data_IF_936617515559
#
_entry.id   IF_936617515559
#
_cell.length_a   1.000
_cell.length_b   1.000
_cell.length_c   1.000
_cell.angle_alpha   90.00
_cell.angle_beta   90.00
_cell.angle_gamma   90.00
#
_symmetry.space_group_name_H-M   'P 1'
#
loop_
_entity.id
_entity.type
_entity.pdbx_description
1 polymer ?
#
# COMPACT_ATOMS: atom_id res chain seq x y z
N UNK A 1 -24.71 15.60 16.50
CA UNK A 1 -24.23 14.58 15.39
C UNK A 1 -22.97 13.92 16.01
N UNK A 2 -23.32 12.86 16.04
CA UNK A 2 -21.96 11.74 16.78
C UNK A 2 -21.44 10.25 15.49
N UNK A 3 -20.14 10.91 15.31
CA UNK A 3 -19.57 9.64 14.26
C UNK A 3 -20.10 8.38 15.17
N UNK A 4 -20.79 7.88 14.74
CA UNK A 4 -21.13 5.65 15.06
C UNK A 4 -19.51 5.38 15.72
N UNK A 5 -19.41 4.28 15.94
CA UNK A 5 -18.21 3.38 16.68
C UNK A 5 -17.30 3.14 15.47
N UNK A 6 -16.17 3.23 15.52
CA UNK A 6 -15.46 3.22 14.70
C UNK A 6 -15.38 1.95 14.20
N UNK A 7 -15.54 1.46 12.86
CA UNK A 7 -15.59 0.35 12.51
C UNK A 7 -14.31 0.03 12.16
N UNK A 8 -13.29 -1.14 12.45
CA UNK A 8 -12.28 -1.60 12.53
C UNK A 8 -11.98 -1.54 10.78
N UNK A 9 -10.67 -1.21 9.85
CA UNK A 9 -10.52 -1.34 8.57
C UNK A 9 -10.41 -2.85 8.55
N UNK A 10 -10.70 -3.96 9.36
CA UNK A 10 -10.21 -4.98 9.47
C UNK A 10 -10.84 -5.90 10.69
N UNK A 11 -12.36 -5.37 10.60
CA UNK A 11 -13.33 -6.14 11.19
C UNK A 11 -12.74 -7.72 10.99
N UNK A 12 -13.27 -9.05 12.05
CA UNK A 12 -12.75 -9.88 11.56
C UNK A 12 -13.80 -10.92 11.52
N UNK A 13 -14.95 -10.34 10.63
CA UNK A 13 -15.93 -11.60 9.94
C UNK A 13 -15.88 -10.72 9.01
N UNK A 14 -14.90 -10.14 8.23
CA UNK A 14 -14.99 -9.57 7.02
C UNK A 14 -13.25 -10.19 6.40
N UNK A 15 -12.71 -10.65 7.19
CA UNK A 15 -11.31 -11.21 7.05
C UNK A 15 -11.26 -12.86 6.47
N UNK A 16 -12.66 -13.18 7.30
CA UNK A 16 -12.81 -14.45 7.23
C UNK A 16 -13.64 -15.18 5.51
N UNK A 17 -14.20 -14.11 5.43
CA UNK A 17 -14.23 -14.08 3.76
C UNK A 17 -13.43 -13.82 2.44
N UNK A 18 -12.58 -13.42 2.95
CA UNK A 18 -10.95 -13.60 2.54
C UNK A 18 -10.37 -14.90 2.40
N UNK A 19 -10.95 -15.95 3.28
CA UNK A 19 -10.25 -17.07 3.40
C UNK A 19 -10.27 -17.78 2.37
N UNK A 20 -10.29 -17.62 1.15
CA UNK A 20 -10.43 -18.42 -0.47
C UNK A 20 -8.64 -18.50 -0.82
N UNK A 21 -7.94 -19.11 -0.32
CA UNK A 21 -6.80 -19.70 -0.28
C UNK A 21 -7.16 -21.08 -1.29
N UNK A 22 -7.30 -20.53 -3.01
CA UNK A 22 -7.68 -21.48 -3.89
C UNK A 22 -6.69 -21.26 -4.63
N UNK A 23 -5.15 -21.87 -4.21
CA UNK A 23 -4.19 -22.97 -4.62
C UNK A 23 -4.40 -22.73 -6.33
N UNK A 24 -2.87 -22.48 -6.80
CA UNK A 24 -2.58 -22.33 -8.13
C UNK A 24 -1.28 -23.26 -7.87
N UNK A 25 -0.34 -23.56 -7.12
CA UNK A 25 0.60 -24.50 -6.73
C UNK A 25 2.07 -23.97 -7.53
N UNK A 26 1.63 -23.08 -8.26
CA UNK A 26 2.69 -22.52 -9.40
C UNK A 26 3.60 -21.25 -8.93
N UNK A 27 3.03 -20.46 -8.20
CA UNK A 27 3.30 -19.09 -7.64
C UNK A 27 3.23 -18.74 -6.29
N UNK A 28 3.84 -18.34 -5.89
CA UNK A 28 4.38 -17.87 -4.38
C UNK A 28 2.88 -16.63 -4.49
N UNK A 29 1.84 -16.98 -3.67
CA UNK A 29 0.74 -16.28 -3.07
C UNK A 29 1.16 -15.96 -1.29
N UNK A 30 1.70 -14.45 -1.50
CA UNK A 30 1.57 -13.46 -0.31
C UNK A 30 0.64 -13.59 1.01
N UNK A 31 0.92 -14.28 2.30
CA UNK A 31 -0.19 -14.08 3.02
C UNK A 31 -0.94 -12.83 3.34
N UNK A 32 -0.79 -11.80 2.72
CA UNK A 32 -1.52 -10.81 2.67
C UNK A 32 -1.84 -10.18 1.47
N UNK A 33 -3.59 -9.66 1.40
CA UNK A 33 -4.54 -9.31 0.05
C UNK A 33 -3.01 -8.12 -0.75
N UNK A 34 -2.62 -7.33 -2.26
CA UNK A 34 -2.08 -6.62 -2.64
C UNK A 34 -3.17 -5.17 -2.55
N UNK A 35 -4.28 -5.79 -2.59
CA UNK A 35 -5.59 -5.11 -2.29
C UNK A 35 -5.43 -4.06 -1.48
N UNK A 36 -5.94 -5.13 -0.11
CA UNK A 36 -5.56 -4.72 1.46
C UNK A 36 -4.64 -4.22 1.66
N UNK A 37 -3.36 -4.20 1.10
CA UNK A 37 -1.94 -3.40 1.57
C UNK A 37 -2.11 -2.39 0.82
N UNK A 38 -2.56 -1.84 -0.21
CA UNK A 38 -3.37 -0.48 -1.11
C UNK A 38 -3.88 0.42 -0.60
N UNK A 39 -5.16 -0.32 0.00
CA UNK A 39 -6.30 0.50 0.80
C UNK A 39 -5.79 1.01 2.69
N UNK A 40 -4.62 0.16 2.80
CA UNK A 40 -3.82 0.64 3.83
C UNK A 40 -3.26 1.58 4.07
N UNK A 41 -2.70 2.03 2.88
CA UNK A 41 -1.96 3.06 2.37
C UNK A 41 -2.84 4.46 3.37
N UNK A 42 -4.35 4.69 2.86
CA UNK A 42 -5.52 5.74 2.99
C UNK A 42 -6.05 5.43 4.34
N UNK A 43 -5.81 4.10 5.18
CA UNK A 43 -6.64 3.49 6.18
C UNK A 43 -6.56 4.40 7.33
N UNK A 44 -5.31 4.98 7.84
CA UNK A 44 -4.99 5.94 9.08
C UNK A 44 -4.51 7.25 8.50
N UNK A 45 -4.66 8.69 9.09
CA UNK A 45 -4.39 9.85 8.79
C UNK A 45 -3.28 9.85 8.60
N UNK A 46 -2.37 8.70 9.12
CA UNK A 46 -0.59 9.54 9.04
C UNK A 46 0.18 7.68 8.65
N UNK A 47 -0.63 7.11 8.02
CA UNK A 47 -0.08 6.26 7.57
C UNK A 47 0.87 6.52 5.90
N UNK A 48 -0.21 7.74 5.25
CA UNK A 48 0.83 7.61 3.94
C UNK A 48 2.14 8.59 4.07
N UNK A 49 1.98 9.77 5.11
CA UNK A 49 2.46 10.82 5.33
C UNK A 49 4.18 10.50 5.31
N UNK A 50 5.02 9.33 6.09
CA UNK A 50 6.31 8.64 6.18
C UNK A 50 6.64 7.96 4.86
N UNK A 51 5.38 7.37 3.61
CA UNK A 51 5.78 6.67 2.89
C UNK A 51 6.12 7.92 1.97
N UNK A 52 5.30 9.07 1.81
CA UNK A 52 5.74 10.15 0.44
C UNK A 52 7.02 10.99 1.09
N UNK A 53 7.24 11.05 2.30
CA UNK A 53 8.35 11.73 2.72
C UNK A 53 9.69 10.90 2.25
N UNK A 54 9.47 9.40 2.32
CA UNK A 54 10.52 8.29 1.96
C UNK A 54 10.82 8.07 0.43
N UNK A 55 9.54 8.67 -0.46
CA UNK A 55 9.37 8.82 -1.98
C UNK A 55 10.06 10.36 -1.99
N UNK A 56 10.04 11.29 -1.34
CA UNK A 56 10.72 12.30 -1.98
C UNK A 56 11.60 12.77 -1.59
N UNK A 57 12.30 12.09 -0.22
CA UNK A 57 13.83 12.00 -0.41
C UNK A 57 14.58 10.65 -1.17
N UNK A 58 14.06 10.26 -1.81
CA UNK A 58 14.83 9.15 -2.54
C UNK A 58 14.68 10.16 -4.23
N UNK A 59 13.53 11.22 -4.31
CA UNK A 59 13.35 11.62 -5.69
C UNK A 59 13.85 13.07 -5.39
N UNK A 60 14.05 13.12 -4.13
CA UNK A 60 15.79 14.68 -4.41
C UNK A 60 16.63 14.00 -4.47
N UNK A 61 17.33 12.80 -4.09
CA UNK A 61 18.61 12.21 -4.08
C UNK A 61 18.96 11.71 -5.00
N UNK A 62 17.96 11.62 -6.40
CA UNK A 62 18.02 10.95 -7.80
C UNK A 62 19.50 11.55 -8.15
N UNK A 63 19.71 10.50 -8.82
CA UNK A 63 21.29 11.10 -9.53
C UNK A 63 20.41 11.06 -11.08
N UNK A 64 21.20 12.50 -11.79
CA UNK A 64 20.22 12.08 -13.69
C UNK A 64 20.29 11.12 -14.37
N UNK A 65 19.68 10.28 -15.13
CA UNK A 65 19.66 9.10 -15.88
C UNK A 65 18.82 9.36 -17.45
N UNK A 66 19.58 8.85 -19.11
CA UNK A 66 19.43 9.60 -19.46
C UNK A 66 18.22 9.02 -19.80
N UNK A 67 17.80 7.74 -19.75
CA UNK A 67 16.59 6.54 -19.69
C UNK A 67 15.55 6.77 -18.47
N UNK A 68 15.70 7.24 -17.98
CA UNK A 68 14.78 7.94 -16.57
C UNK A 68 14.82 9.16 -15.92
N UNK A 69 13.73 10.03 -16.32
CA UNK A 69 13.79 11.12 -15.84
C UNK A 69 13.76 10.75 -14.37
N UNK A 70 13.31 12.09 -13.57
CA UNK A 70 13.26 12.08 -11.89
C UNK A 70 11.69 11.82 -11.68
N UNK A 71 10.93 12.33 -12.53
CA UNK A 71 9.48 11.92 -12.81
C UNK A 71 8.65 10.82 -12.73
N UNK A 72 9.75 10.32 -13.64
CA UNK A 72 9.12 8.65 -13.70
C UNK A 72 9.75 7.98 -12.76
N UNK A 73 11.09 8.15 -12.27
CA UNK A 73 11.58 7.50 -10.99
C UNK A 73 10.53 7.93 -10.13
N UNK A 74 10.42 9.16 -9.89
CA UNK A 74 8.67 9.27 -8.41
C UNK A 74 7.74 8.75 -8.59
N UNK A 75 7.16 8.59 -9.51
CA UNK A 75 6.51 7.74 -9.63
C UNK A 75 6.23 5.93 -9.65
N UNK A 76 7.71 5.58 -9.84
CA UNK A 76 8.26 4.12 -10.08
C UNK A 76 8.15 4.26 -8.26
N UNK A 77 8.96 4.90 -7.24
CA UNK A 77 8.89 4.59 -5.90
C UNK A 77 7.33 4.51 -5.27
N UNK A 78 6.77 5.11 -5.60
CA UNK A 78 5.35 4.85 -5.21
C UNK A 78 4.03 5.25 -6.36
#
# INVERSE_FOLDING_TARGET
>A
FTFGEPSAVLDRRDILDYVECVNNGRWYEPPVSFNGLAKSLRAAVHHSSPIYVKRNILASTFVPHPLLSQQDFSRFAL
#
